data_IF_573937318598
#
_entry.id   IF_573937318598
#
_cell.length_a   1.000
_cell.length_b   1.000
_cell.length_c   1.000
_cell.angle_alpha   90.00
_cell.angle_beta   90.00
_cell.angle_gamma   90.00
#
_symmetry.space_group_name_H-M   'P 1'
#
loop_
_entity.id
_entity.type
_entity.pdbx_description
1 polymer ?
#
# COMPACT_ATOMS: atom_id res chain seq x y z
N UNK A 1 -17.20 -48.93 -30.57
CA UNK A 1 -16.67 -47.87 -31.69
C UNK A 1 -17.68 -46.07 -31.30
N UNK A 2 -16.29 -45.21 -31.22
CA UNK A 2 -16.87 -44.00 -31.16
C UNK A 2 -16.68 -43.34 -32.68
N UNK A 3 -17.99 -42.66 -33.02
CA UNK A 3 -18.28 -42.55 -34.69
C UNK A 3 -17.96 -41.05 -34.68
N UNK A 4 -16.61 -40.12 -34.83
CA UNK A 4 -16.69 -38.88 -35.20
C UNK A 4 -18.18 -38.53 -35.95
N UNK A 5 -18.97 -37.73 -35.40
CA UNK A 5 -20.06 -36.76 -35.79
C UNK A 5 -19.33 -35.81 -37.02
N UNK A 6 -20.71 -34.83 -37.48
CA UNK A 6 -20.67 -34.20 -38.99
C UNK A 6 -20.10 -32.87 -38.02
N UNK A 7 -19.38 -32.08 -39.31
CA UNK A 7 -18.40 -30.66 -39.32
C UNK A 7 -19.03 -29.44 -38.61
N UNK A 8 -20.37 -29.67 -38.00
CA UNK A 8 -20.95 -28.68 -37.32
C UNK A 8 -21.81 -29.11 -35.74
N UNK A 9 -21.72 -29.75 -35.37
CA UNK A 9 -22.76 -30.63 -34.31
C UNK A 9 -22.07 -30.23 -32.76
N UNK A 10 -21.02 -30.01 -33.04
CA UNK A 10 -19.81 -29.50 -31.62
C UNK A 10 -20.55 -28.56 -30.59
N UNK A 11 -21.16 -29.72 -29.14
CA UNK A 11 -21.95 -28.88 -28.35
C UNK A 11 -21.38 -29.62 -26.95
N UNK A 12 -21.06 -28.82 -26.16
CA UNK A 12 -20.93 -28.65 -24.79
C UNK A 12 -21.88 -29.85 -23.93
N UNK A 13 -22.85 -30.28 -24.15
CA UNK A 13 -24.18 -31.19 -23.39
C UNK A 13 -24.13 -31.86 -24.91
N UNK A 14 -23.87 -31.67 -25.70
CA UNK A 14 -23.73 -33.21 -26.85
C UNK A 14 -22.73 -34.67 -25.79
N UNK A 15 -22.98 -35.75 -26.48
CA UNK A 15 -22.43 -36.96 -25.96
C UNK A 15 -20.68 -36.68 -26.62
N UNK A 16 -20.76 -36.15 -28.29
CA UNK A 16 -19.38 -35.26 -28.52
C UNK A 16 -19.17 -34.15 -28.81
N UNK A 17 -19.12 -33.71 -27.05
CA UNK A 17 -18.19 -32.60 -26.90
C UNK A 17 -17.04 -32.03 -27.05
N UNK A 18 -16.17 -32.77 -27.70
CA UNK A 18 -14.88 -32.50 -28.17
C UNK A 18 -14.92 -31.88 -29.75
N UNK A 19 -14.26 -30.56 -29.99
CA UNK A 19 -14.32 -30.30 -31.38
C UNK A 19 -12.90 -30.25 -31.57
N UNK A 20 -12.17 -30.67 -33.33
CA UNK A 20 -10.94 -30.37 -33.97
C UNK A 20 -11.51 -28.79 -34.13
N UNK A 21 -10.22 -27.95 -34.88
CA UNK A 21 -10.45 -26.63 -35.87
C UNK A 21 -10.89 -27.39 -37.14
N UNK A 22 -10.99 -28.14 -37.47
CA UNK A 22 -11.46 -28.87 -38.47
C UNK A 22 -12.65 -28.81 -38.47
N UNK A 23 -13.76 -28.44 -37.47
CA UNK A 23 -15.09 -28.68 -36.92
C UNK A 23 -15.41 -30.13 -36.88
N UNK A 24 -14.65 -30.90 -36.77
CA UNK A 24 -15.45 -32.44 -36.70
C UNK A 24 -14.85 -32.94 -35.04
N UNK A 25 -16.33 -33.64 -34.26
CA UNK A 25 -16.82 -33.73 -33.14
C UNK A 25 -16.58 -34.96 -32.92
N UNK A 26 -16.08 -35.04 -31.37
CA UNK A 26 -15.99 -36.54 -30.93
C UNK A 26 -15.89 -36.90 -29.26
N UNK A 27 -15.51 -37.62 -28.71
CA UNK A 27 -16.01 -38.24 -27.11
C UNK A 27 -14.92 -39.02 -26.51
N UNK A 28 -14.00 -39.53 -27.35
CA UNK A 28 -12.82 -40.26 -26.57
C UNK A 28 -11.95 -39.71 -26.12
N UNK A 29 -11.29 -39.71 -24.90
CA UNK A 29 -10.19 -38.85 -24.25
C UNK A 29 -9.21 -38.50 -25.02
N UNK A 30 -8.67 -39.65 -26.32
CA UNK A 30 -7.53 -39.23 -27.22
C UNK A 30 -7.88 -38.05 -28.46
N UNK A 31 -9.02 -38.07 -28.61
CA UNK A 31 -9.43 -37.40 -29.73
C UNK A 31 -9.83 -35.66 -28.88
N UNK A 32 -10.22 -35.62 -27.66
CA UNK A 32 -10.11 -34.11 -26.44
C UNK A 32 -8.50 -33.48 -26.40
N UNK A 33 -7.98 -34.96 -26.26
CA UNK A 33 -6.20 -34.34 -26.58
C UNK A 33 -5.37 -34.04 -27.47
N UNK A 34 -6.18 -33.82 -28.65
CA UNK A 34 -5.31 -34.29 -29.83
C UNK A 34 -5.18 -32.06 -29.90
N UNK A 35 -3.68 -31.83 -30.53
CA UNK A 35 -3.26 -30.28 -30.27
C UNK A 35 -4.08 -29.34 -30.51
N UNK A 36 -5.01 -29.77 -31.94
CA UNK A 36 -5.91 -28.82 -32.67
C UNK A 36 -7.23 -29.40 -31.81
N UNK A 37 -7.44 -29.73 -30.81
CA UNK A 37 -8.66 -30.05 -30.21
C UNK A 37 -8.93 -29.46 -29.22
N UNK A 38 -10.70 -28.81 -28.58
CA UNK A 38 -10.90 -28.25 -28.02
C UNK A 38 -12.17 -28.70 -27.34
N UNK A 39 -11.88 -29.42 -26.08
CA UNK A 39 -13.02 -30.19 -25.02
C UNK A 39 -14.15 -28.56 -24.76
N UNK A 40 -15.00 -28.44 -25.49
CA UNK A 40 -16.10 -27.50 -25.17
C UNK A 40 -17.09 -27.96 -24.12
N UNK A 41 -17.07 -29.18 -23.07
CA UNK A 41 -17.64 -29.60 -21.90
C UNK A 41 -17.45 -28.39 -20.77
N UNK A 42 -17.68 -27.78 -20.32
CA UNK A 42 -17.69 -27.29 -19.10
C UNK A 42 -17.26 -28.18 -18.11
N UNK A 43 -16.30 -27.31 -17.44
CA UNK A 43 -15.21 -28.49 -16.11
C UNK A 43 -16.41 -27.44 -14.98
N UNK A 44 -16.57 -26.59 -14.93
CA UNK A 44 -17.57 -25.91 -13.97
C UNK A 44 -18.37 -25.12 -14.57
N UNK A 45 -19.30 -24.20 -13.64
CA UNK A 45 -20.27 -23.50 -14.08
C UNK A 45 -20.32 -22.44 -12.95
N UNK A 46 -19.77 -22.30 -11.94
CA UNK A 46 -19.73 -22.06 -10.36
C UNK A 46 -18.08 -22.03 -10.10
N UNK A 47 -17.51 -21.43 -9.05
CA UNK A 47 -16.59 -21.61 -8.56
C UNK A 47 -16.41 -23.33 -7.07
N UNK A 48 -17.59 -23.35 -6.96
CA UNK A 48 -17.98 -24.70 -5.90
C UNK A 48 -17.83 -25.66 -6.73
N UNK A 49 -17.92 -25.86 -8.27
CA UNK A 49 -17.41 -27.37 -9.03
C UNK A 49 -15.87 -27.59 -8.92
N UNK A 50 -15.27 -26.91 -8.63
CA UNK A 50 -13.90 -26.78 -8.71
C UNK A 50 -13.28 -27.28 -7.46
N UNK A 51 -12.08 -27.83 -7.49
CA UNK A 51 -10.65 -27.26 -6.09
C UNK A 51 -11.11 -26.26 -5.39
N UNK A 52 -10.83 -26.78 -4.09
CA UNK A 52 -10.64 -25.11 -2.91
C UNK A 52 -9.45 -24.26 -3.39
N UNK A 53 -8.76 -24.46 -4.21
CA UNK A 53 -7.23 -23.75 -4.81
C UNK A 53 -7.71 -23.43 -6.06
N UNK A 54 -8.72 -23.31 -6.72
CA UNK A 54 -8.89 -22.82 -8.22
C UNK A 54 -10.65 -22.29 -8.39
N UNK A 55 -10.92 -21.69 -9.23
CA UNK A 55 -11.56 -20.89 -9.47
C UNK A 55 -12.36 -21.04 -11.04
N UNK A 56 -13.65 -21.07 -11.12
CA UNK A 56 -14.32 -21.70 -12.66
C UNK A 56 -13.72 -19.80 -12.99
N UNK A 57 -13.06 -19.97 -14.24
CA UNK A 57 -12.93 -19.05 -15.03
C UNK A 57 -13.05 -19.27 -16.86
N UNK A 58 -13.89 -18.74 -17.08
CA UNK A 58 -14.29 -19.53 -18.59
C UNK A 58 -15.04 -20.94 -18.78
N UNK A 59 -15.71 -21.29 -17.92
CA UNK A 59 -16.07 -22.90 -17.66
C UNK A 59 -15.31 -23.87 -17.36
N UNK A 60 -13.79 -23.25 -16.90
CA UNK A 60 -12.88 -24.03 -16.71
C UNK A 60 -11.96 -23.90 -15.36
N UNK A 61 -11.59 -25.20 -14.45
CA UNK A 61 -11.37 -24.55 -13.24
C UNK A 61 -9.45 -24.03 -13.53
N UNK A 62 -9.39 -22.87 -13.10
CA UNK A 62 -7.89 -22.25 -13.28
C UNK A 62 -7.47 -21.75 -11.54
N UNK A 63 -6.30 -21.64 -11.83
CA UNK A 63 -5.40 -21.06 -10.27
C UNK A 63 -5.69 -19.50 -10.10
N UNK A 64 -6.51 -19.55 -9.85
CA UNK A 64 -6.38 -17.65 -8.90
C UNK A 64 -5.20 -16.73 -8.95
N UNK A 65 -4.21 -17.29 -8.53
CA UNK A 65 -2.79 -16.66 -8.58
C UNK A 65 -2.46 -16.10 -9.71
N UNK A 66 -2.69 -17.05 -10.90
CA UNK A 66 -1.88 -16.44 -11.79
C UNK A 66 -2.15 -15.56 -12.41
N UNK A 67 -2.66 -14.45 -12.12
CA UNK A 67 -1.94 -12.96 -12.99
C UNK A 67 -2.88 -11.61 -11.89
N UNK A 68 -2.92 -12.05 -10.46
CA UNK A 68 -3.76 -10.67 -9.92
C UNK A 68 -2.85 -10.46 -8.79
N UNK A 69 -1.66 -11.29 -7.79
CA UNK A 69 -1.06 -10.94 -7.36
C UNK A 69 0.64 -10.30 -7.77
N UNK A 70 1.35 -9.51 -8.12
CA UNK A 70 2.43 -8.08 -9.14
C UNK A 70 3.02 -9.53 -8.87
N UNK A 71 4.02 -9.96 -9.54
CA UNK A 71 4.98 -10.35 -9.32
C UNK A 71 6.29 -9.71 -9.67
N UNK A 72 6.19 -8.37 -9.42
CA UNK A 72 7.15 -7.12 -9.54
C UNK A 72 7.26 -6.80 -8.09
N UNK A 73 6.57 -7.11 -7.23
CA UNK A 73 6.38 -6.22 -5.88
C UNK A 73 6.43 -7.41 -4.86
N UNK A 74 6.57 -8.87 -4.50
CA UNK A 74 6.87 -9.42 -3.48
C UNK A 74 5.96 -10.07 -2.98
N UNK A 75 4.82 -10.00 -3.51
CA UNK A 75 3.73 -10.29 -2.48
C UNK A 75 3.37 -11.82 -3.16
N UNK A 76 3.06 -12.39 -1.87
CA UNK A 76 2.91 -13.70 -1.56
C UNK A 76 1.47 -14.10 -2.06
N UNK A 77 1.02 -15.00 -2.63
CA UNK A 77 -0.06 -15.55 -3.49
C UNK A 77 -0.73 -16.70 -2.52
N UNK A 78 -2.29 -16.49 -1.97
CA UNK A 78 -2.27 -18.13 -1.17
C UNK A 78 -4.38 -18.13 -2.02
N UNK A 79 -4.48 -18.49 -1.75
CA UNK A 79 -6.01 -19.12 -2.36
C UNK A 79 -7.00 -19.53 -1.04
N UNK A 80 -7.99 -19.02 -1.14
CA UNK A 80 -8.77 -19.03 -0.13
C UNK A 80 -10.36 -18.61 -0.74
N UNK A 81 -11.22 -19.53 -0.17
CA UNK A 81 -12.98 -19.47 -0.61
C UNK A 81 -12.96 -19.43 -2.47
N UNK A 82 -11.75 -20.35 -3.26
CA UNK A 82 -11.69 -19.88 -4.44
C UNK A 82 -10.92 -18.86 -5.19
N UNK A 83 -10.60 -17.45 -4.30
CA UNK A 83 -9.95 -16.29 -4.46
C UNK A 83 -8.61 -16.03 -4.65
N UNK A 84 -8.32 -15.37 -5.42
CA UNK A 84 -7.07 -15.05 -5.00
C UNK A 84 -6.55 -14.13 -3.30
N UNK A 85 -5.78 -14.25 -2.48
CA UNK A 85 -5.01 -13.46 -1.27
C UNK A 85 -3.75 -13.21 -1.90
N UNK A 86 -3.50 -11.99 -1.56
CA UNK A 86 -2.41 -11.54 -2.08
C UNK A 86 -1.81 -11.01 -0.42
N UNK A 87 -0.65 -11.55 -0.12
CA UNK A 87 0.03 -10.88 1.19
C UNK A 87 1.52 -10.34 0.82
N UNK A 88 1.96 -9.54 1.79
CA UNK A 88 3.47 -8.83 2.35
C UNK A 88 4.24 -9.82 2.82
N UNK A 89 5.21 -10.17 3.08
CA UNK A 89 6.64 -10.20 3.77
C UNK A 89 6.55 -9.05 4.34
N UNK A 90 7.72 -9.37 5.78
CA UNK A 90 7.30 -8.40 7.03
C UNK A 90 7.91 -7.31 6.74
N UNK A 91 7.69 -6.36 7.20
CA UNK A 91 8.08 -4.81 6.99
C UNK A 91 7.51 -4.23 5.78
N UNK A 92 7.06 -5.07 4.69
CA UNK A 92 5.94 -3.85 3.39
C UNK A 92 4.39 -4.50 3.53
N UNK A 93 3.52 -3.35 3.25
CA UNK A 93 2.16 -3.22 3.16
C UNK A 93 1.55 -3.46 2.15
N UNK A 94 0.77 -3.86 1.84
CA UNK A 94 -0.58 -3.70 0.41
C UNK A 94 -0.61 -2.78 0.17
N UNK A 95 -0.32 -1.71 -0.70
CA UNK A 95 -0.83 -0.70 -1.42
C UNK A 95 -1.23 -0.80 -2.49
N UNK A 96 -2.86 -0.42 -2.37
CA UNK A 96 -4.03 -0.95 -3.48
C UNK A 96 -4.13 -2.86 -3.19
N UNK A 97 -4.76 -3.24 -4.52
CA UNK A 97 -4.90 -4.65 -4.33
C UNK A 97 -3.67 -5.51 -4.69
N UNK A 98 -2.59 -5.03 -5.47
CA UNK A 98 -1.89 -6.00 -6.14
C UNK A 98 -0.30 -5.45 -5.70
N UNK A 99 0.30 -4.48 -4.93
CA UNK A 99 1.54 -4.27 -4.61
C UNK A 99 2.23 -4.37 -3.63
N UNK A 100 3.06 -4.86 -3.01
CA UNK A 100 3.89 -4.60 -1.56
C UNK A 100 4.88 -3.36 -1.68
N UNK A 101 4.36 -2.31 -1.03
CA UNK A 101 5.70 -1.37 -0.73
C UNK A 101 5.70 -1.65 0.70
N UNK A 102 7.47 -1.21 0.86
CA UNK A 102 8.06 -1.41 2.50
C UNK A 102 7.31 -0.47 3.27
N UNK A 103 6.87 -0.66 4.78
CA UNK A 103 6.03 0.37 5.50
C UNK A 103 7.17 0.60 6.54
N UNK A 104 7.30 2.44 5.69
CA UNK A 104 8.02 3.25 6.28
C UNK A 104 7.02 3.51 7.24
N UNK A 105 6.34 3.36 8.14
CA UNK A 105 5.81 3.91 9.52
C UNK A 105 6.73 5.12 9.95
N UNK A 106 5.92 5.49 10.67
CA UNK A 106 6.11 6.85 11.60
C UNK A 106 7.20 6.63 12.68
N UNK A 107 7.06 5.31 13.14
CA UNK A 107 8.28 4.48 14.11
C UNK A 107 9.31 5.06 14.01
N UNK A 108 10.32 5.34 12.77
CA UNK A 108 12.33 5.55 13.15
C UNK A 108 11.62 7.17 13.25
N UNK A 109 11.26 7.84 12.58
CA UNK A 109 10.93 9.37 13.07
C UNK A 109 10.46 10.02 14.09
N UNK A 110 9.46 9.01 14.84
CA UNK A 110 8.58 9.49 16.15
C UNK A 110 9.94 8.86 17.35
N UNK A 111 10.57 7.65 17.20
CA UNK A 111 11.34 7.08 18.05
C UNK A 111 12.91 8.52 18.27
N UNK A 112 13.68 8.57 16.63
CA UNK A 112 14.53 9.73 16.77
C UNK A 112 14.12 10.96 17.16
N UNK A 113 12.69 11.51 17.17
CA UNK A 113 12.21 12.33 17.45
C UNK A 113 12.19 12.60 19.49
N UNK A 114 11.59 11.82 19.72
CA UNK A 114 11.77 11.41 21.12
C UNK A 114 12.58 11.13 21.77
N UNK A 115 13.87 10.75 21.21
CA UNK A 115 15.27 10.49 21.37
C UNK A 115 16.11 11.86 21.77
N UNK A 116 15.76 12.68 20.46
CA UNK A 116 16.70 14.09 20.45
C UNK A 116 15.99 15.21 21.78
N UNK A 117 14.95 14.88 21.61
CA UNK A 117 14.08 15.84 22.55
C UNK A 117 14.41 15.94 24.01
N UNK A 118 14.47 14.45 24.24
CA UNK A 118 15.40 13.83 25.90
C UNK A 118 16.39 14.15 25.74
N UNK A 119 17.58 13.61 24.81
CA UNK A 119 18.60 14.46 25.34
C UNK A 119 19.03 16.02 25.32
N UNK A 120 18.06 17.12 24.26
CA UNK A 120 18.10 18.26 24.46
C UNK A 120 17.49 18.73 26.03
N UNK A 121 16.60 17.93 26.73
CA UNK A 121 15.93 18.04 27.65
C UNK A 121 17.25 17.97 28.95
N UNK A 122 17.68 16.76 28.85
CA UNK A 122 18.94 16.34 29.25
C UNK A 122 20.04 17.33 29.73
N UNK A 123 20.64 18.00 28.46
CA UNK A 123 21.61 19.00 28.79
C UNK A 123 21.12 20.82 29.00
N UNK A 124 19.71 20.80 29.03
CA UNK A 124 19.12 22.00 29.57
C UNK A 124 19.06 21.82 31.14
N UNK A 125 18.72 20.39 31.69
CA UNK A 125 18.76 20.35 32.87
C UNK A 125 20.27 20.75 33.40
N UNK A 126 20.85 19.65 33.00
CA UNK A 126 22.60 19.80 33.37
C UNK A 126 23.62 21.17 33.29
N UNK A 127 23.01 21.85 32.13
CA UNK A 127 23.69 23.65 32.35
C UNK A 127 22.87 24.08 33.71
N UNK A 128 21.24 23.95 33.62
CA UNK A 128 20.89 24.84 35.12
C UNK A 128 21.33 24.09 36.43
N UNK A 129 21.57 23.15 36.56
CA UNK A 129 22.21 22.33 37.77
C UNK A 129 23.77 23.07 37.71
N UNK A 130 24.46 22.66 36.75
CA UNK A 130 25.78 23.23 36.67
C UNK A 130 25.70 25.28 37.18
N UNK A 131 24.68 25.79 36.73
CA UNK A 131 24.70 27.00 36.88
C UNK A 131 24.20 27.30 38.78
N UNK A 132 23.15 26.50 38.89
CA UNK A 132 22.66 26.61 40.44
C UNK A 132 24.49 26.18 41.11
N UNK A 133 25.11 25.03 40.99
CA UNK A 133 25.94 24.80 41.78
C UNK A 133 27.75 26.03 41.59
N UNK A 134 27.06 26.61 40.44
CA UNK A 134 28.33 27.86 40.09
C UNK A 134 28.08 28.71 41.10
N UNK A 135 26.53 29.80 41.39
CA UNK A 135 26.20 30.50 42.34
C UNK A 135 26.32 29.91 43.28
N UNK A 136 26.73 28.80 43.74
CA UNK A 136 26.63 28.66 45.53
C UNK A 136 28.41 28.97 45.95
N UNK A 137 29.25 28.99 44.83
CA UNK A 137 30.85 28.99 45.21
C UNK A 137 31.19 30.80 45.02
N UNK A 138 30.51 31.11 44.29
CA UNK A 138 30.96 32.41 43.96
C UNK A 138 29.99 33.55 45.14
N UNK A 139 29.94 32.67 46.40
CA UNK A 139 29.28 33.92 47.41
C UNK A 139 29.75 34.52 47.99
N UNK A 140 30.90 35.45 46.91
CA UNK A 140 31.25 37.03 47.55
C UNK A 140 31.41 38.04 46.49
N UNK A 141 30.51 39.40 46.26
CA UNK A 141 31.34 40.29 45.25
C UNK A 141 30.81 41.79 45.98
N UNK A 142 31.70 42.24 46.14
CA UNK A 142 31.81 44.09 47.04
C UNK A 142 30.78 45.14 45.78
N UNK A 143 31.01 46.11 46.75
CA UNK A 143 30.43 47.57 46.37
C UNK A 143 29.49 47.84 45.09
N UNK A 144 28.63 47.81 45.22
CA UNK A 144 27.31 49.21 45.03
C UNK A 144 28.31 50.43 44.33
N UNK A 145 28.20 50.98 43.24
CA UNK A 145 28.43 52.19 42.72
C UNK A 145 27.50 52.49 41.53
N UNK A 146 27.03 54.03 41.66
CA UNK A 146 26.38 54.66 41.04
C UNK A 146 26.69 55.23 40.46
N UNK A 147 26.25 55.33 39.46
CA UNK A 147 26.78 57.40 38.32
C UNK A 147 25.42 57.67 37.22
N UNK A 148 25.07 58.89 37.78
CA UNK A 148 23.90 59.05 36.43
C UNK A 148 24.38 60.14 35.79
N UNK A 149 23.64 60.57 34.30
CA UNK A 149 23.75 61.92 33.49
C UNK A 149 24.87 61.70 32.46
N UNK A 150 24.81 61.68 31.09
CA UNK A 150 24.20 63.17 31.02
C UNK A 150 23.77 62.97 29.36
N UNK A 151 22.95 63.36 28.44
CA UNK A 151 22.25 63.78 27.93
C UNK A 151 22.72 64.74 26.79
N UNK A 152 22.37 64.48 25.33
CA UNK A 152 21.05 64.18 24.55
C UNK A 152 21.79 63.91 22.50
N UNK A 153 20.99 64.18 21.32
CA UNK A 153 20.06 64.30 21.36
C UNK A 153 19.61 63.40 19.68
N UNK A 154 18.56 62.91 19.74
CA UNK A 154 17.37 62.52 18.71
C UNK A 154 18.02 62.83 17.11
N UNK A 155 18.00 62.13 16.34
CA UNK A 155 17.79 62.29 14.47
C UNK A 155 17.43 60.95 13.98
N UNK A 156 16.40 61.80 13.07
CA UNK A 156 16.12 59.90 11.87
C UNK A 156 15.44 60.96 11.04
N UNK A 157 14.58 60.08 9.86
CA UNK A 157 14.78 58.72 9.08
C UNK A 157 16.02 58.12 8.70
N UNK A 158 15.88 57.73 7.47
CA UNK A 158 15.15 57.63 6.84
C UNK A 158 14.13 56.60 5.87
N UNK A 159 13.57 56.56 4.82
CA UNK A 159 12.98 54.84 4.15
C UNK A 159 14.14 53.95 3.58
N UNK A 160 13.59 53.13 3.09
CA UNK A 160 14.08 52.33 1.98
C UNK A 160 13.98 50.61 1.92
N UNK A 161 13.10 50.06 1.49
CA UNK A 161 12.85 48.43 1.07
C UNK A 161 13.45 47.53 2.13
N UNK A 162 12.72 46.21 2.39
CA UNK A 162 11.73 45.31 0.97
C UNK A 162 11.00 44.37 2.41
N UNK A 163 10.48 43.47 1.83
CA UNK A 163 9.97 43.03 0.58
C UNK A 163 8.74 42.57 0.67
N UNK A 164 7.80 41.54 -0.41
CA UNK A 164 6.66 40.88 -0.57
C UNK A 164 6.41 39.85 0.78
N UNK A 165 4.78 39.78 1.03
CA UNK A 165 4.73 38.59 1.29
C UNK A 165 4.08 37.33 0.03
N UNK A 166 4.86 35.65 0.35
CA UNK A 166 4.07 34.93 0.06
C UNK A 166 3.51 33.75 0.78
N UNK A 167 2.11 33.30 -0.16
CA UNK A 167 1.50 32.53 0.53
C UNK A 167 1.83 31.43 1.50
N UNK A 168 1.14 31.34 2.94
CA UNK A 168 1.06 29.80 3.34
C UNK A 168 0.35 29.18 2.33
N UNK A 169 0.66 28.10 2.61
CA UNK A 169 0.06 26.66 1.82
C UNK A 169 -1.18 26.49 2.88
N UNK A 170 -2.42 26.53 3.40
CA UNK A 170 -2.95 25.56 4.43
C UNK A 170 -2.64 24.08 4.34
N UNK A 171 -2.23 23.30 5.36
CA UNK A 171 -2.25 21.91 5.37
C UNK A 171 -4.23 21.55 4.89
N UNK A 172 -4.55 21.06 4.18
CA UNK A 172 -6.31 20.52 4.61
C UNK A 172 -5.87 18.71 5.45
N UNK A 173 -6.99 18.80 5.90
CA UNK A 173 -7.02 17.80 7.43
C UNK A 173 -7.34 16.37 6.63
N UNK A 174 -6.64 15.02 7.28
CA UNK A 174 -6.95 14.25 6.39
C UNK A 174 -8.02 13.11 6.59
N UNK A 175 -9.09 13.99 7.41
CA UNK A 175 -10.45 12.68 7.77
C UNK A 175 -11.56 12.49 6.94
N UNK A 176 -11.98 12.56 5.78
CA UNK A 176 -12.82 12.38 4.90
C UNK A 176 -12.66 11.43 3.86
N UNK A 177 -12.24 9.95 4.07
CA UNK A 177 -12.33 9.25 3.25
C UNK A 177 -13.08 7.79 3.63
N UNK A 178 -13.93 8.04 4.46
CA UNK A 178 -14.73 7.09 4.60
C UNK A 178 -16.45 6.73 4.28
N UNK A 179 -16.67 7.12 2.75
CA UNK A 179 -18.42 6.89 2.22
C UNK A 179 -18.09 6.43 0.92
N UNK A 180 -17.34 5.93 0.10
CA UNK A 180 -17.11 4.72 -1.20
C UNK A 180 -16.86 3.37 -1.30
N UNK A 181 -17.46 2.71 -0.22
CA UNK A 181 -17.72 1.34 -0.13
C UNK A 181 -18.97 0.62 0.04
N UNK A 182 -20.23 1.37 -0.63
CA UNK A 182 -21.60 1.27 -0.51
C UNK A 182 -22.15 0.57 -1.73
N UNK A 183 -21.78 1.08 -2.81
CA UNK A 183 -22.81 0.95 -4.34
C UNK A 183 -21.83 0.49 -5.47
N UNK A 184 -21.79 -0.51 -5.17
CA UNK A 184 -21.15 -1.92 -6.47
C UNK A 184 -21.60 -3.08 -5.99
N UNK A 185 -22.72 -3.00 -5.44
CA UNK A 185 -23.37 -4.26 -5.41
C UNK A 185 -24.83 -4.29 -5.80
N UNK A 186 -24.45 -4.60 -7.59
CA UNK A 186 -26.22 -4.25 -8.73
C UNK A 186 -25.62 -3.75 -9.90
N UNK A 187 -25.62 -4.14 -10.59
CA UNK A 187 -25.54 -4.80 -12.17
C UNK A 187 -25.04 -6.10 -12.78
#
# INVERSE_FOLDING_TARGET
SGGVTRHYDCNPTSKDYCCSDKGWCGSSNDYCKCDDCKNLRNECVEDNHCPDDQQCKDNRCADPCLNYCNTTSFAICSVANHQHLCTCPEGYQLVGYTACEQFQGPSTFIIIGAVSAILLIAAMIATIVFCMKKRKHNGNMPGKQTSENYLEPIQNPPEGGTVRPGSSHEYENPDDYVDQLGNMAGQ
#
